data_IF_445310331043
#
_entry.id   IF_445310331043
#
_cell.length_a   1.000
_cell.length_b   1.000
_cell.length_c   1.000
_cell.angle_alpha   90.00
_cell.angle_beta   90.00
_cell.angle_gamma   90.00
#
_symmetry.space_group_name_H-M   'P 1'
#
loop_
_entity.id
_entity.type
_entity.pdbx_description
1 polymer ?
#
# COMPACT_ATOMS: atom_id res chain seq x y z
N UNK A 1 17.90 15.69 -24.26
CA UNK A 1 16.86 16.48 -23.44
C UNK A 1 15.91 15.92 -24.26
N UNK A 2 15.65 14.79 -25.35
CA UNK A 2 14.14 14.39 -25.33
C UNK A 2 13.93 13.40 -24.81
N UNK A 3 14.78 12.53 -23.90
CA UNK A 3 14.83 11.49 -22.57
C UNK A 3 13.97 12.68 -21.10
N UNK A 4 14.96 13.30 -20.65
CA UNK A 4 14.42 13.92 -19.85
C UNK A 4 12.50 14.71 -20.09
N UNK A 5 12.24 14.90 -20.79
CA UNK A 5 11.14 15.19 -21.00
C UNK A 5 9.95 14.24 -20.97
N UNK A 6 10.25 13.04 -21.40
CA UNK A 6 9.23 11.66 -21.45
C UNK A 6 8.95 11.26 -19.84
N UNK A 7 10.81 11.11 -19.02
CA UNK A 7 10.53 10.77 -17.30
C UNK A 7 9.31 12.12 -16.36
N UNK A 8 9.19 13.62 -17.06
CA UNK A 8 8.45 14.37 -16.28
C UNK A 8 6.83 14.15 -16.85
N UNK A 9 6.38 13.47 -18.13
CA UNK A 9 5.01 13.88 -18.31
C UNK A 9 4.29 12.54 -17.21
N UNK A 10 5.42 11.78 -16.92
CA UNK A 10 4.39 10.62 -15.57
C UNK A 10 4.42 11.21 -14.71
N UNK A 11 4.98 12.14 -14.12
CA UNK A 11 4.95 13.14 -12.81
C UNK A 11 4.23 13.69 -12.55
N UNK A 12 4.06 14.63 -13.99
CA UNK A 12 2.88 15.51 -14.08
C UNK A 12 1.50 14.79 -13.88
N UNK A 13 1.09 13.77 -14.67
CA UNK A 13 0.36 12.70 -14.20
C UNK A 13 -0.28 12.45 -13.13
N UNK A 14 0.70 12.77 -12.33
CA UNK A 14 -0.04 12.11 -10.93
C UNK A 14 -0.17 13.45 -9.63
N UNK A 15 0.18 14.52 -10.47
CA UNK A 15 -0.44 15.74 -9.62
C UNK A 15 -1.51 15.90 -9.85
N UNK A 16 -2.33 14.99 -11.10
CA UNK A 16 -3.99 15.60 -11.49
C UNK A 16 -4.62 14.84 -11.02
N UNK A 17 -4.07 13.40 -9.88
CA UNK A 17 -5.05 12.56 -9.39
C UNK A 17 -5.38 13.32 -8.44
N UNK A 18 -7.07 12.61 -8.08
CA UNK A 18 -7.40 13.37 -6.80
C UNK A 18 -6.80 12.26 -5.56
N UNK A 19 -5.89 12.81 -4.50
CA UNK A 19 -5.00 12.02 -3.26
C UNK A 19 -6.24 12.05 -1.96
N UNK A 20 -5.68 10.97 -1.16
CA UNK A 20 -5.74 10.79 -0.19
C UNK A 20 -4.68 10.38 0.54
N UNK A 21 -3.82 11.50 0.69
CA UNK A 21 -2.60 11.09 1.54
C UNK A 21 -1.85 12.23 2.34
N UNK A 22 -1.61 12.23 3.71
CA UNK A 22 -1.39 13.56 4.74
C UNK A 22 -0.54 14.40 3.74
N UNK A 23 -1.07 15.49 4.14
CA UNK A 23 -0.59 16.80 3.95
C UNK A 23 0.99 17.06 3.89
N UNK A 24 2.13 16.76 4.94
CA UNK A 24 3.54 16.51 4.86
C UNK A 24 4.01 15.28 3.91
N UNK A 25 3.55 14.57 2.97
CA UNK A 25 4.06 13.93 2.12
C UNK A 25 3.66 14.79 0.76
N UNK A 26 2.72 15.53 0.76
CA UNK A 26 2.23 15.96 -0.10
C UNK A 26 3.27 17.41 -0.57
N UNK A 27 3.73 17.94 -0.08
CA UNK A 27 4.81 18.91 0.49
C UNK A 27 6.33 18.40 0.33
N UNK A 28 6.18 16.73 0.65
CA UNK A 28 7.71 16.02 0.39
C UNK A 28 7.44 15.83 -1.06
N UNK A 29 6.94 15.56 -1.79
CA UNK A 29 6.67 15.41 -3.31
C UNK A 29 6.84 16.66 -4.19
N UNK A 30 5.88 17.27 -3.68
CA UNK A 30 6.26 18.78 -4.47
C UNK A 30 7.63 19.47 -4.23
N UNK A 31 8.35 19.52 -3.18
CA UNK A 31 9.46 19.58 -3.23
C UNK A 31 10.49 18.70 -4.11
N UNK A 32 10.40 17.77 -4.35
CA UNK A 32 11.05 16.99 -5.16
C UNK A 32 10.81 17.47 -5.83
N UNK A 33 9.83 17.40 -6.37
CA UNK A 33 9.20 17.83 -8.02
C UNK A 33 10.08 19.03 -8.75
N UNK A 34 9.80 20.07 -7.80
CA UNK A 34 10.30 21.49 -7.35
C UNK A 34 11.73 21.18 -7.91
N UNK A 35 12.87 20.28 -7.04
CA UNK A 35 14.02 20.77 -7.46
C UNK A 35 14.39 20.07 -8.59
N UNK A 36 13.67 18.88 -8.96
CA UNK A 36 13.54 17.93 -10.09
C UNK A 36 13.69 18.86 -11.39
N UNK A 37 12.38 19.64 -11.47
CA UNK A 37 12.03 20.69 -12.65
C UNK A 37 13.15 21.94 -12.36
N UNK A 38 13.96 22.41 -11.42
CA UNK A 38 14.88 23.52 -11.45
C UNK A 38 16.24 22.58 -11.94
N UNK A 39 16.44 21.45 -12.27
CA UNK A 39 17.20 21.41 -12.74
C UNK A 39 18.32 20.90 -12.36
N UNK A 40 17.99 20.03 -10.65
CA UNK A 40 18.33 20.25 -9.47
C UNK A 40 18.23 19.06 -9.06
N UNK A 41 18.39 17.61 -9.95
CA UNK A 41 17.78 16.27 -9.14
C UNK A 41 18.91 16.42 -8.25
N UNK A 42 17.67 15.23 -7.16
CA UNK A 42 18.19 15.00 -6.43
C UNK A 42 18.94 14.00 -6.43
N UNK A 43 20.21 13.56 -5.52
CA UNK A 43 20.97 12.64 -6.27
C UNK A 43 20.18 11.34 -4.70
N UNK A 44 19.46 10.57 -5.97
CA UNK A 44 19.02 9.49 -5.05
C UNK A 44 19.57 8.15 -5.11
N UNK A 45 20.60 8.37 -5.40
CA UNK A 45 21.86 7.25 -5.67
C UNK A 45 22.57 6.22 -4.56
N UNK A 46 22.24 7.16 -3.73
CA UNK A 46 22.45 7.30 -1.84
C UNK A 46 21.54 6.31 -1.26
N UNK A 47 19.85 6.03 -1.68
CA UNK A 47 19.13 5.76 -0.85
C UNK A 47 19.01 3.96 -1.32
N UNK A 48 19.35 3.18 -0.34
CA UNK A 48 19.12 2.09 -0.24
C UNK A 48 17.43 1.70 -1.08
N UNK A 49 17.35 0.88 -2.04
CA UNK A 49 15.97 0.42 -2.59
C UNK A 49 15.06 -0.66 -1.41
N UNK A 50 14.56 0.05 -0.27
CA UNK A 50 13.99 -1.15 0.28
C UNK A 50 13.58 -1.83 -0.29
N UNK A 51 13.66 -3.58 -0.42
CA UNK A 51 13.47 -4.49 -1.31
C UNK A 51 11.49 -4.88 -0.72
N UNK A 52 11.01 -4.84 -1.46
CA UNK A 52 9.69 -5.23 -1.22
C UNK A 52 9.57 -6.09 -0.31
N UNK A 53 8.88 -5.93 0.33
CA UNK A 53 7.94 -6.55 2.26
C UNK A 53 7.40 -7.56 1.01
N UNK A 54 7.77 -9.31 1.11
CA UNK A 54 6.59 -10.32 0.67
C UNK A 54 5.77 -10.68 1.79
N UNK A 55 4.70 -11.37 1.01
CA UNK A 55 3.72 -12.24 1.82
C UNK A 55 4.69 -13.14 2.72
N UNK A 56 4.30 -12.58 3.90
CA UNK A 56 4.95 -13.68 5.38
C UNK A 56 4.07 -14.49 5.30
N UNK A 57 4.24 -15.74 5.74
CA UNK A 57 3.17 -16.83 6.09
C UNK A 57 3.94 -17.64 7.62
N UNK A 58 2.89 -17.29 8.37
CA UNK A 58 3.74 -17.40 10.25
C UNK A 58 3.17 -18.96 10.46
N UNK A 59 3.79 -19.92 10.60
CA UNK A 59 3.40 -21.55 11.16
C UNK A 59 3.22 -21.00 12.35
N UNK A 60 1.85 -22.39 12.74
CA UNK A 60 0.91 -21.57 13.72
C UNK A 60 2.37 -22.77 14.59
N UNK A 61 2.70 -22.33 15.59
CA UNK A 61 3.35 -23.21 16.88
C UNK A 61 3.05 -24.55 16.82
N UNK A 62 4.57 -25.32 16.69
CA UNK A 62 4.71 -26.69 16.70
C UNK A 62 3.60 -27.34 17.77
N UNK A 63 2.61 -28.15 17.51
CA UNK A 63 2.07 -29.52 17.59
C UNK A 63 0.77 -29.88 17.53
N UNK A 64 -0.12 -29.26 16.38
CA UNK A 64 -1.70 -28.87 15.86
C UNK A 64 -2.14 -28.47 14.37
N UNK A 65 -3.05 -28.79 13.85
CA UNK A 65 -3.31 -28.15 12.46
C UNK A 65 -4.11 -26.88 12.98
N UNK A 66 -3.15 -25.84 13.72
CA UNK A 66 -3.43 -24.71 14.32
C UNK A 66 -2.98 -24.55 12.78
N UNK A 67 -3.83 -23.17 12.07
CA UNK A 67 -3.92 -22.21 11.54
C UNK A 67 -3.33 -20.79 11.66
N UNK A 68 -2.11 -20.78 10.80
CA UNK A 68 -0.96 -19.81 11.26
C UNK A 68 -1.68 -18.38 10.66
N UNK A 69 -0.66 -17.25 10.71
CA UNK A 69 -1.17 -15.70 10.00
C UNK A 69 -0.40 -15.34 9.15
N UNK A 70 -1.32 -14.82 8.12
CA UNK A 70 -0.43 -14.26 6.65
C UNK A 70 -0.64 -12.83 7.15
N UNK A 71 0.40 -12.34 6.77
CA UNK A 71 1.23 -11.08 6.87
C UNK A 71 1.45 -10.37 5.38
N UNK A 72 0.29 -9.45 5.13
CA UNK A 72 0.32 -8.54 3.81
C UNK A 72 0.73 -7.22 4.50
N UNK A 73 2.26 -7.13 3.83
CA UNK A 73 2.55 -5.54 4.20
C UNK A 73 2.21 -4.53 3.26
N UNK A 74 1.74 -3.31 3.58
CA UNK A 74 0.79 -2.08 2.95
C UNK A 74 2.33 -1.03 3.74
N UNK A 75 3.11 -0.90 2.74
CA UNK A 75 3.96 0.04 3.50
C UNK A 75 3.83 1.57 1.77
N UNK A 76 4.46 2.55 2.78
CA UNK A 76 4.41 3.37 2.16
C UNK A 76 3.48 4.27 1.42
N UNK A 77 3.72 5.06 -0.22
CA UNK A 77 2.35 5.43 -0.79
C UNK A 77 1.76 4.36 -1.51
N UNK A 78 0.60 4.48 -1.19
CA UNK A 78 -0.61 3.21 -2.07
C UNK A 78 -0.86 3.75 -3.67
N UNK A 79 -0.74 3.34 -4.33
CA UNK A 79 -1.05 3.46 -5.94
C UNK A 79 -2.24 2.20 -6.29
N UNK A 80 -2.75 2.37 -7.67
CA UNK A 80 -3.53 1.53 -7.89
C UNK A 80 -2.80 0.50 -8.92
N UNK A 81 -1.70 0.80 -9.07
CA UNK A 81 -0.68 -0.38 -9.42
C UNK A 81 0.81 0.08 -9.89
N UNK A 82 1.82 -1.04 -9.74
CA UNK A 82 3.02 -0.77 -9.88
C UNK A 82 3.10 0.75 -10.90
N UNK A 83 3.66 1.72 -10.35
CA UNK A 83 4.51 2.82 -11.30
C UNK A 83 6.20 2.96 -10.86
N UNK A 84 6.56 3.75 -11.78
CA UNK A 84 7.67 4.05 -11.76
C UNK A 84 7.93 5.28 -10.39
N UNK A 85 7.09 5.46 -10.29
CA UNK A 85 6.65 6.40 -8.54
C UNK A 85 6.96 4.45 -7.47
N UNK A 86 6.48 3.85 -7.42
CA UNK A 86 6.33 2.70 -6.40
C UNK A 86 7.67 2.36 -6.16
N UNK A 87 8.51 2.33 -7.48
CA UNK A 87 9.44 1.77 -7.73
C UNK A 87 10.83 2.72 -7.04
N UNK A 88 10.62 4.01 -7.00
CA UNK A 88 11.88 5.16 -6.55
C UNK A 88 11.25 5.12 -4.99
N UNK A 89 9.57 5.22 -5.03
CA UNK A 89 9.08 5.62 -3.17
C UNK A 89 9.07 4.30 -2.35
N UNK A 90 9.64 3.20 -3.21
CA UNK A 90 9.18 1.74 -2.28
C UNK A 90 7.46 1.46 -1.79
N UNK A 91 6.95 1.98 -2.36
CA UNK A 91 5.32 2.07 -1.89
C UNK A 91 4.44 0.69 -2.25
N UNK A 92 3.25 0.58 -1.95
CA UNK A 92 2.50 -0.54 -1.75
C UNK A 92 1.83 -0.17 -3.29
N UNK A 93 0.94 -1.35 -3.71
CA UNK A 93 -0.33 -1.08 -4.39
C UNK A 93 -1.37 -1.88 -4.30
N UNK A 94 -2.61 -1.46 -4.34
CA UNK A 94 -3.85 -2.34 -4.29
C UNK A 94 -4.05 -3.45 -4.63
N UNK A 95 -3.41 -3.64 -6.25
CA UNK A 95 -3.53 -4.58 -7.14
C UNK A 95 -2.71 -5.89 -6.18
N UNK A 96 -1.56 -5.17 -6.19
CA UNK A 96 -0.53 -6.58 -4.94
C UNK A 96 -1.03 -7.12 -4.07
N UNK A 97 -1.49 -5.84 -2.62
CA UNK A 97 -2.35 -6.68 -1.90
C UNK A 97 -3.54 -7.39 -1.84
N UNK A 98 -3.97 -6.86 -2.60
CA UNK A 98 -5.54 -7.73 -2.64
C UNK A 98 -4.88 -9.06 -3.89
N UNK A 99 -3.92 -9.24 -4.43
CA UNK A 99 -3.63 -10.47 -5.05
C UNK A 99 -2.79 -11.40 -3.50
N UNK A 100 -2.56 -10.85 -2.78
CA UNK A 100 -1.64 -11.22 -1.60
C UNK A 100 -2.76 -11.94 -0.57
N UNK A 101 -3.71 -10.76 -0.51
CA UNK A 101 -4.73 -11.59 0.38
C UNK A 101 -5.47 -12.48 -0.17
N UNK A 102 -5.67 -12.64 -1.56
CA UNK A 102 -6.00 -13.68 -2.05
C UNK A 102 -5.73 -15.00 -2.03
N UNK A 103 -4.12 -14.92 -2.28
CA UNK A 103 -3.37 -16.10 -1.70
C UNK A 103 -3.51 -16.36 -0.76
N UNK A 104 -3.13 -15.66 0.63
CA UNK A 104 -3.24 -16.07 2.10
C UNK A 104 -5.20 -16.56 2.21
N UNK A 105 -6.06 -16.02 1.85
CA UNK A 105 -7.55 -17.04 1.38
C UNK A 105 -7.24 -18.31 1.09
N UNK A 106 -7.00 -18.58 -0.09
CA UNK A 106 -6.68 -20.03 -0.71
C UNK A 106 -5.70 -21.14 0.43
N UNK A 107 -4.93 -20.16 1.18
CA UNK A 107 -3.93 -21.40 2.06
C UNK A 107 -4.45 -21.69 3.02
N UNK A 108 -4.30 -22.81 3.25
CA UNK A 108 -5.19 -23.95 3.89
C UNK A 108 -4.68 -23.98 5.43
N UNK A 109 -3.09 -23.59 5.72
CA UNK A 109 -2.80 -23.29 6.50
C UNK A 109 -3.24 -21.84 7.38
N UNK A 110 -3.55 -21.01 6.82
CA UNK A 110 -4.20 -19.62 7.22
C UNK A 110 -5.23 -19.52 7.77
N UNK A 111 -4.93 -18.90 9.13
CA UNK A 111 -6.51 -19.03 9.75
C UNK A 111 -6.84 -17.18 9.71
N UNK A 112 -5.92 -16.38 9.54
CA UNK A 112 -6.42 -15.07 9.89
C UNK A 112 -5.27 -14.56 8.92
N UNK A 113 -5.88 -13.43 8.69
CA UNK A 113 -5.07 -12.14 7.49
C UNK A 113 -4.57 -10.95 8.39
N UNK A 114 -3.82 -10.67 8.54
CA UNK A 114 -2.44 -9.50 8.71
C UNK A 114 -2.32 -8.22 7.88
N UNK A 115 -3.19 -6.95 7.96
CA UNK A 115 -2.57 -6.12 7.47
C UNK A 115 -1.47 -5.24 7.87
N UNK A 116 -0.29 -5.60 7.62
CA UNK A 116 0.96 -4.87 7.96
C UNK A 116 1.01 -3.50 7.61
N UNK A 117 0.35 -2.37 8.39
CA UNK A 117 0.07 -1.16 7.27
C UNK A 117 1.03 0.01 7.87
N UNK A 118 1.93 0.59 7.50
CA UNK A 118 2.56 1.80 7.97
C UNK A 118 2.64 2.52 6.37
N UNK A 119 1.75 3.49 6.19
CA UNK A 119 1.18 4.45 5.26
C UNK A 119 0.58 5.61 5.03
N UNK A 120 0.90 6.37 4.82
CA UNK A 120 0.44 8.14 4.87
C UNK A 120 -0.98 8.23 4.08
N UNK A 121 -1.45 7.14 3.30
CA UNK A 121 -2.26 7.12 1.98
C UNK A 121 -1.85 6.98 0.99
N UNK A 122 -2.69 7.26 -0.08
CA UNK A 122 -1.82 7.55 -1.77
C UNK A 122 -3.31 7.70 -2.83
N UNK A 123 -3.39 7.32 -3.76
CA UNK A 123 -4.30 7.91 -4.90
C UNK A 123 -5.81 6.90 -4.74
N UNK A 124 -6.80 7.63 -4.99
CA UNK A 124 -8.06 7.03 -4.69
C UNK A 124 -8.52 6.21 -5.65
N UNK A 125 -7.39 5.88 -6.73
CA UNK A 125 -8.19 5.05 -7.48
C UNK A 125 -7.53 4.07 -7.39
N UNK A 126 -8.40 2.88 -7.26
CA UNK A 126 -8.54 1.19 -6.34
C UNK A 126 -8.64 1.50 -5.24
N UNK A 127 -8.81 2.30 -4.38
CA UNK A 127 -8.65 2.29 -2.98
C UNK A 127 -10.49 1.69 -2.32
N UNK A 128 -11.57 2.44 -2.93
CA UNK A 128 -12.65 1.66 -2.90
C UNK A 128 -12.87 0.51 -3.51
N UNK A 129 -12.45 -0.18 -4.53
CA UNK A 129 -12.37 -1.21 -4.99
C UNK A 129 -11.80 -2.36 -3.60
N UNK A 130 -10.37 -1.89 -3.69
CA UNK A 130 -10.02 -2.66 -2.74
C UNK A 130 -10.74 -2.75 -1.44
N UNK A 131 -11.27 -1.68 -0.62
CA UNK A 131 -12.11 -1.76 0.25
C UNK A 131 -13.23 -2.41 0.35
N UNK A 132 -14.09 -2.65 -0.67
CA UNK A 132 -15.31 -4.03 -0.93
C UNK A 132 -14.80 -4.83 -0.73
N UNK A 133 -13.58 -5.12 -1.82
CA UNK A 133 -13.07 -6.71 -1.71
C UNK A 133 -12.59 -7.44 -0.04
N UNK A 134 -11.82 -6.35 0.71
CA UNK A 134 -11.87 -6.37 2.15
C UNK A 134 -13.08 -6.75 2.98
N UNK A 135 -14.16 -6.11 2.52
CA UNK A 135 -15.55 -6.60 2.92
C UNK A 135 -16.18 -7.95 3.12
N UNK A 136 -15.88 -8.22 0.87
CA UNK A 136 -15.86 -9.98 1.10
C UNK A 136 -15.40 -10.85 1.56
N UNK A 137 -13.48 -10.51 1.63
CA UNK A 137 -12.93 -10.76 2.27
C UNK A 137 -12.62 -11.28 3.40
N UNK A 138 -13.40 -10.57 4.64
CA UNK A 138 -13.35 -10.82 5.92
C UNK A 138 -14.32 -11.77 6.39
N UNK A 139 -15.17 -12.14 5.42
CA UNK A 139 -16.94 -13.45 5.49
C UNK A 139 -16.13 -14.50 5.36
N UNK A 140 -14.84 -14.73 5.21
CA UNK A 140 -14.57 -16.14 4.53
C UNK A 140 -13.20 -16.26 5.52
N UNK A 141 -12.19 -15.39 5.89
CA UNK A 141 -11.03 -15.54 7.02
C UNK A 141 -11.23 -13.98 8.04
N UNK A 142 -10.86 -14.12 9.24
CA UNK A 142 -10.71 -12.67 9.48
C UNK A 142 -9.58 -11.88 9.23
N UNK A 143 -9.46 -10.90 9.19
CA UNK A 143 -8.83 -9.70 8.57
C UNK A 143 -8.15 -8.69 9.70
N UNK A 144 -7.25 -8.53 10.04
CA UNK A 144 -6.60 -7.85 11.29
C UNK A 144 -5.53 -7.02 10.51
N UNK A 145 -6.43 -5.44 10.54
CA UNK A 145 -6.09 -4.44 9.81
C UNK A 145 -4.43 -3.31 11.11
N UNK A 146 -3.44 -3.87 10.98
CA UNK A 146 -2.66 -3.51 12.44
C UNK A 146 -2.17 -1.86 11.83
N UNK A 147 -2.18 -0.95 11.97
CA UNK A 147 -1.13 0.57 12.04
C UNK A 147 0.13 0.10 12.71
N UNK A 148 1.18 0.22 12.65
CA UNK A 148 2.46 0.37 13.14
C UNK A 148 2.93 1.37 13.62
N UNK A 149 3.11 2.69 12.75
CA UNK A 149 3.23 3.75 12.77
C UNK A 149 2.23 4.69 12.13
N UNK A 150 1.82 4.48 10.67
CA UNK A 150 1.05 5.39 10.23
C UNK A 150 -0.14 5.00 9.53
N UNK A 151 -1.29 5.37 9.79
CA UNK A 151 -2.46 4.47 8.83
C UNK A 151 -3.55 5.63 8.69
N UNK A 152 -3.02 6.22 7.53
CA UNK A 152 -3.72 7.94 7.43
C UNK A 152 -4.29 7.86 5.98
N UNK A 153 -5.68 8.42 5.64
CA UNK A 153 -6.29 8.67 4.36
C UNK A 153 -6.24 7.11 3.57
N UNK A 154 -6.03 6.92 2.38
CA UNK A 154 -6.21 5.63 2.28
C UNK A 154 -6.04 4.44 2.76
N UNK A 155 -5.04 4.70 3.10
CA UNK A 155 -4.71 3.44 4.27
C UNK A 155 -5.87 3.05 5.26
N UNK A 156 -6.39 4.20 5.98
CA UNK A 156 -7.39 3.72 6.24
C UNK A 156 -8.32 3.41 5.97
N UNK A 157 -9.00 4.23 5.10
CA UNK A 157 -9.82 3.62 3.95
C UNK A 157 -9.88 2.38 3.95
N UNK A 158 -8.85 1.31 3.46
CA UNK A 158 -9.20 0.27 3.39
C UNK A 158 -8.84 -0.44 4.66
N UNK A 159 -7.82 -0.38 5.90
CA UNK A 159 -7.78 -0.55 7.24
C UNK A 159 -9.17 -0.62 7.52
N UNK A 160 -10.17 0.38 7.72
CA UNK A 160 -11.50 0.32 8.22
C UNK A 160 -12.66 -0.98 7.49
N UNK A 161 -12.08 -1.11 6.59
CA UNK A 161 -12.95 -2.47 5.89
C UNK A 161 -12.70 -3.62 6.59
N UNK A 162 -11.26 -3.87 7.22
CA UNK A 162 -11.19 -5.21 7.43
C UNK A 162 -11.89 -5.20 9.19
N UNK A 163 -11.75 -6.74 9.42
CA UNK A 163 -12.45 -6.98 10.47
C UNK A 163 -12.60 -6.81 11.96
N UNK A 164 -10.94 -5.92 12.29
CA UNK A 164 -10.28 -5.64 13.30
C UNK A 164 -9.50 -4.33 12.79
N UNK A 165 -9.26 -3.81 13.18
CA UNK A 165 -8.70 -2.22 13.03
C UNK A 165 -7.66 -2.02 14.54
N UNK A 166 -6.43 -2.53 14.56
CA UNK A 166 -5.67 -2.56 15.89
C UNK A 166 -3.91 -1.28 15.46
N UNK A 167 -3.96 0.04 16.12
CA UNK A 167 -2.90 0.48 16.36
C UNK A 167 -2.03 0.52 17.30
N UNK A 168 -0.49 0.62 17.09
CA UNK A 168 0.39 0.49 18.03
C UNK A 168 -0.06 1.74 18.90
N UNK A 169 0.99 1.61 19.97
CA UNK A 169 0.71 3.00 20.96
C UNK A 169 1.00 4.07 20.28
N UNK A 170 2.03 4.28 19.62
CA UNK A 170 2.69 5.81 19.08
C UNK A 170 2.15 5.87 17.67
N UNK A 171 1.03 5.37 16.94
CA UNK A 171 0.27 5.24 15.90
C UNK A 171 -0.29 6.38 15.88
N UNK A 172 -0.51 6.77 14.65
CA UNK A 172 -1.44 8.18 13.97
C UNK A 172 -2.23 7.50 12.63
N UNK A 173 -3.34 8.07 12.67
CA UNK A 173 -4.00 7.78 11.28
C UNK A 173 -5.39 8.59 10.98
N UNK A 174 -6.19 8.25 10.49
CA UNK A 174 -7.28 8.85 10.51
C UNK A 174 -7.17 9.75 8.73
N UNK A 175 -7.25 10.88 8.65
CA UNK A 175 -6.83 11.88 7.70
C UNK A 175 -8.12 11.71 6.68
N UNK A 176 -9.47 11.62 7.03
CA UNK A 176 -10.53 10.99 6.34
C UNK A 176 -10.90 11.94 5.42
N UNK A 177 -10.12 12.24 4.32
CA UNK A 177 -10.65 13.18 3.19
C UNK A 177 -9.45 13.12 1.84
N UNK A 178 -10.37 13.90 1.21
CA UNK A 178 -9.68 13.76 -0.22
C UNK A 178 -9.42 15.30 -0.77
N UNK A 179 -8.44 15.35 -1.92
CA UNK A 179 -8.26 16.72 -1.86
C UNK A 179 -7.56 16.06 -3.72
N UNK A 180 -7.38 17.50 -4.22
CA UNK A 180 -7.01 17.78 -5.91
C UNK A 180 -5.87 18.87 -5.67
N UNK A 181 -5.09 19.39 -6.17
CA UNK A 181 -4.26 20.34 -6.35
C UNK A 181 -4.12 20.40 -7.95
N UNK A 182 -4.24 22.01 -7.83
CA UNK A 182 -4.06 22.71 -8.93
C UNK A 182 -3.20 23.52 -9.29
N UNK A 183 -2.17 23.70 -10.67
CA UNK A 183 -1.09 24.60 -10.28
C UNK A 183 -1.11 25.49 -11.24
N UNK A 184 -1.16 27.27 -11.18
CA UNK A 184 -1.53 28.44 -12.30
C UNK A 184 0.06 28.66 -12.17
N UNK A 185 0.42 28.21 -13.54
CA UNK A 185 2.03 29.04 -13.98
C UNK A 185 1.98 30.11 -14.98
N UNK A 186 0.92 30.64 -15.15
CA UNK A 186 0.73 31.80 -16.36
C UNK A 186 1.27 32.84 -16.23
N UNK A 187 1.81 33.10 -15.03
CA UNK A 187 2.83 34.10 -14.59
C UNK A 187 4.37 33.73 -15.06
N UNK A 188 4.56 32.93 -14.44
CA UNK A 188 5.86 31.78 -14.67
C UNK A 188 6.36 31.88 -16.42
N UNK A 189 5.36 31.20 -16.93
CA UNK A 189 5.71 31.00 -18.49
C UNK A 189 5.65 32.04 -19.04
N UNK A 190 4.67 33.39 -18.92
CA UNK A 190 4.77 34.62 -19.39
C UNK A 190 6.19 35.15 -19.51
N UNK A 191 6.71 35.43 -17.95
CA UNK A 191 7.88 35.86 -17.87
C UNK A 191 9.48 35.19 -18.74
N UNK A 192 9.02 34.11 -18.94
CA UNK A 192 9.92 32.54 -19.94
C UNK A 192 9.16 33.44 -21.58
N UNK A 193 8.23 34.21 -21.58
CA UNK A 193 8.28 34.42 -22.99
C UNK A 193 7.56 33.57 -23.66
N UNK A 194 6.83 32.38 -22.60
CA UNK A 194 6.24 31.43 -23.16
C UNK A 194 4.53 31.75 -23.06
N UNK A 195 3.97 31.84 -24.21
CA UNK A 195 2.14 31.27 -24.46
C UNK A 195 1.70 30.02 -25.09
N UNK A 196 1.74 29.61 -23.97
CA UNK A 196 0.48 28.75 -24.25
C UNK A 196 -1.18 28.77 -25.37
N UNK A 197 -1.14 28.16 -26.30
CA UNK A 197 -2.81 28.18 -27.22
C UNK A 197 -2.95 26.58 -27.08
N UNK A 198 -4.52 26.64 -26.47
CA UNK A 198 -4.85 25.35 -26.66
C UNK A 198 -5.51 24.76 -27.48
N UNK A 199 -5.63 24.30 -28.55
CA UNK A 199 -6.85 24.08 -29.61
C UNK A 199 -7.31 22.62 -29.73
N UNK A 200 -8.16 22.09 -28.89
CA UNK A 200 -9.26 21.54 -28.56
C UNK A 200 -10.99 21.38 -29.26
N UNK A 201 -11.26 19.96 -28.69
CA UNK A 201 -12.96 19.69 -29.20
C UNK A 201 -13.13 19.12 -28.09
N UNK A 202 -14.49 19.35 -27.53
CA UNK A 202 -14.76 19.07 -26.67
C UNK A 202 -14.56 20.32 -25.15
N UNK A 203 -16.24 20.91 -24.64
CA UNK A 203 -15.80 21.99 -23.91
C UNK A 203 -15.26 21.73 -22.53
N UNK A 204 -15.10 20.64 -22.59
CA UNK A 204 -14.02 20.38 -20.69
C UNK A 204 -12.94 19.93 -21.26
N UNK A 205 -12.23 19.51 -22.63
CA UNK A 205 -10.90 18.77 -22.88
C UNK A 205 -9.67 19.85 -22.47
N UNK A 206 -9.68 20.75 -21.96
CA UNK A 206 -8.82 21.73 -21.67
C UNK A 206 -8.67 22.63 -20.60
N UNK A 207 -10.42 22.03 -20.00
CA UNK A 207 -10.50 22.77 -18.52
C UNK A 207 -10.02 22.26 -17.24
N UNK A 208 -9.63 23.53 -16.59
CA UNK A 208 -8.33 23.20 -15.36
C UNK A 208 -7.39 22.23 -15.57
N UNK A 209 -6.50 22.40 -16.45
CA UNK A 209 -4.91 21.60 -17.09
C UNK A 209 -4.38 22.70 -16.19
N UNK A 210 -3.34 22.02 -15.87
CA UNK A 210 -1.99 23.13 -14.92
C UNK A 210 -1.20 23.73 -15.63
N UNK A 211 -1.08 24.74 -15.19
CA UNK A 211 -0.10 26.01 -16.08
C UNK A 211 -0.81 27.00 -16.79
N UNK A 212 -2.53 26.91 -16.30
CA UNK A 212 -3.35 27.71 -16.68
C UNK A 212 -3.80 28.36 -15.74
N UNK A 213 -5.03 29.43 -15.55
CA UNK A 213 -5.39 29.90 -14.57
C UNK A 213 -6.62 28.90 -14.27
N UNK A 214 -7.20 28.81 -12.96
CA UNK A 214 -8.33 28.19 -12.82
C UNK A 214 -9.65 29.31 -12.76
N UNK A 215 -9.99 28.67 -13.70
CA UNK A 215 -11.46 29.14 -13.84
C UNK A 215 -12.75 28.66 -12.50
N UNK A 216 -13.80 29.63 -12.57
CA UNK A 216 -14.72 29.31 -11.19
C UNK A 216 -15.08 27.96 -11.83
N UNK A 217 -15.84 27.95 -12.70
CA UNK A 217 -16.49 26.09 -13.37
C UNK A 217 -15.52 25.23 -13.45
N UNK A 218 -14.14 25.55 -14.15
CA UNK A 218 -12.93 24.30 -13.95
C UNK A 218 -13.10 24.29 -11.93
N UNK A 219 -13.02 25.13 -11.44
CA UNK A 219 -13.07 24.67 -9.66
C UNK A 219 -14.05 24.01 -9.39
N UNK A 220 -15.20 24.71 -9.71
CA UNK A 220 -16.41 23.68 -9.29
C UNK A 220 -16.28 22.16 -9.55
N UNK A 221 -16.45 21.97 -10.72
CA UNK A 221 -15.76 20.81 -11.20
C UNK A 221 -14.69 19.72 -10.03
N UNK A 222 -13.68 20.36 -10.18
CA UNK A 222 -12.52 19.78 -9.51
C UNK A 222 -13.47 18.94 -8.39
N UNK A 223 -13.76 20.14 -7.46
CA UNK A 223 -14.68 19.89 -6.55
C UNK A 223 -15.87 19.11 -6.65
N UNK A 224 -16.18 18.91 -7.51
CA UNK A 224 -17.35 17.45 -7.34
C UNK A 224 -16.74 16.54 -7.35
N UNK A 225 -15.16 16.14 -8.25
CA UNK A 225 -14.79 14.90 -8.33
C UNK A 225 -14.44 14.60 -7.05
N UNK A 226 -13.62 15.68 -6.06
CA UNK A 226 -13.53 15.29 -4.82
C UNK A 226 -13.99 15.08 -3.92
N UNK A 227 -15.69 15.68 -3.74
CA UNK A 227 -16.74 15.56 -3.34
C UNK A 227 -17.40 14.13 -3.47
N UNK A 228 -16.96 13.54 -4.77
CA UNK A 228 -17.50 12.12 -5.23
C UNK A 228 -16.75 11.55 -4.24
N UNK A 229 -15.37 11.58 -4.53
CA UNK A 229 -14.10 10.78 -3.87
C UNK A 229 -14.14 10.07 -2.09
N UNK A 230 -14.87 11.91 -1.80
CA UNK A 230 -14.66 11.90 -0.22
C UNK A 230 -16.17 11.12 0.30
N UNK A 231 -17.11 11.17 -0.59
CA UNK A 231 -18.43 10.41 0.13
C UNK A 231 -18.11 9.12 -0.14
N UNK A 232 -17.42 8.70 -1.43
CA UNK A 232 -17.16 6.57 -1.38
C UNK A 232 -16.31 6.76 -0.10
N UNK A 233 -15.39 7.34 0.01
CA UNK A 233 -14.31 6.82 1.53
C UNK A 233 -15.81 6.76 2.78
N UNK A 234 -15.76 8.62 3.22
CA UNK A 234 -16.96 8.64 4.12
C UNK A 234 -17.88 6.98 4.23
N UNK A 235 -18.67 6.46 2.95
CA UNK A 235 -19.62 5.10 2.89
C UNK A 235 -18.42 3.56 3.16
N UNK A 236 -17.08 3.95 2.89
CA UNK A 236 -16.67 2.17 2.71
C UNK A 236 -16.58 2.52 4.70
N UNK A 237 -15.33 3.49 5.10
CA UNK A 237 -15.40 3.60 6.18
C UNK A 237 -16.61 3.23 7.10
N UNK A 238 -17.96 4.05 6.88
CA UNK A 238 -18.84 3.51 7.64
C UNK A 238 -19.18 2.46 7.52
N UNK A 239 -19.50 1.62 6.61
CA UNK A 239 -19.71 0.45 5.97
C UNK A 239 -18.58 -0.68 7.16
N UNK A 240 -17.21 -0.56 6.90
CA UNK A 240 -16.48 -1.34 7.21
C UNK A 240 -16.39 -1.12 9.32
N UNK A 241 -16.39 0.07 9.52
CA UNK A 241 -16.65 0.50 10.99
C UNK A 241 -18.10 0.08 12.12
N UNK A 242 -19.18 -0.11 10.84
CA UNK A 242 -20.59 -0.54 11.67
C UNK A 242 -21.24 0.73 11.77
N UNK A 243 -21.14 1.95 11.33
CA UNK A 243 -21.59 3.00 12.19
C UNK A 243 -22.36 3.95 10.74
N UNK A 244 -22.52 5.11 11.36
CA UNK A 244 -23.17 5.93 10.13
C UNK A 244 -22.34 6.82 9.93
N UNK A 245 -22.50 7.01 8.43
CA UNK A 245 -21.57 8.06 7.60
C UNK A 245 -21.52 9.64 8.25
N UNK A 246 -22.48 9.89 8.99
CA UNK A 246 -22.65 11.17 9.63
C UNK A 246 -21.77 10.98 11.16
N UNK A 247 -21.15 10.06 11.59
CA UNK A 247 -20.46 9.74 12.86
C UNK A 247 -18.81 9.71 12.33
N UNK A 248 -19.13 9.36 10.99
CA UNK A 248 -17.69 9.14 9.83
C UNK A 248 -16.96 10.59 9.83
N UNK A 249 -18.21 11.47 9.18
CA UNK A 249 -17.84 12.90 8.72
C UNK A 249 -17.65 13.51 9.77
N UNK A 250 -18.32 13.78 10.94
CA UNK A 250 -18.04 14.89 12.42
C UNK A 250 -17.64 14.02 13.13
N UNK A 251 -17.26 12.67 13.34
CA UNK A 251 -16.59 12.80 14.75
C UNK A 251 -15.25 11.50 13.99
N UNK A 252 -14.98 11.36 13.20
CA UNK A 252 -13.53 10.99 12.97
C UNK A 252 -12.11 11.64 12.32
N UNK A 253 -12.11 12.55 13.10
CA UNK A 253 -11.44 14.15 13.10
C UNK A 253 -11.56 14.70 12.26
N UNK A 254 -12.70 14.80 11.30
CA UNK A 254 -13.10 15.48 9.75
C UNK A 254 -11.82 15.99 9.02
N UNK A 255 -10.98 14.60 8.66
CA UNK A 255 -9.87 15.29 7.81
C UNK A 255 -8.50 15.08 8.78
N UNK A 256 -8.30 15.45 9.97
CA UNK A 256 -7.47 15.68 10.83
C UNK A 256 -6.55 14.14 10.59
N UNK A 257 -5.41 14.14 11.09
CA UNK A 257 -4.50 13.18 11.68
C UNK A 257 -5.11 12.98 12.97
N UNK A 258 -5.45 11.98 13.74
CA UNK A 258 -5.42 11.34 15.31
C UNK A 258 -4.73 10.37 15.78
N UNK A 259 -4.15 10.35 17.16
CA UNK A 259 -3.47 9.51 17.76
C UNK A 259 -4.42 8.44 18.00
N UNK A 260 -3.41 7.01 18.73
CA UNK A 260 -4.39 5.75 19.08
C UNK A 260 -5.24 5.99 20.02
N UNK A 261 -5.12 7.03 21.17
CA UNK A 261 -6.02 7.18 22.25
C UNK A 261 -6.87 7.46 21.65
N UNK A 262 -6.86 8.77 21.11
CA UNK A 262 -7.96 9.34 20.28
C UNK A 262 -8.72 8.69 19.26
N UNK A 263 -8.26 7.77 18.39
CA UNK A 263 -8.87 6.75 17.63
C UNK A 263 -9.46 6.17 18.08
N UNK A 264 -9.22 5.01 19.36
CA UNK A 264 -9.68 4.33 20.16
C UNK A 264 -11.12 4.74 21.26
N UNK A 265 -11.07 6.13 21.49
CA UNK A 265 -12.42 7.19 21.83
C UNK A 265 -13.20 7.64 20.83
N UNK A 266 -13.10 7.67 19.96
CA UNK A 266 -13.64 7.81 18.40
C UNK A 266 -14.34 6.60 17.94
N UNK A 267 -14.07 5.39 18.32
CA UNK A 267 -14.11 4.06 17.77
C UNK A 267 -13.92 3.85 16.09
N UNK A 268 -13.21 4.70 16.21
CA UNK A 268 -11.99 4.40 14.69
C UNK A 268 -11.18 3.21 14.83
N UNK A 269 -10.99 2.71 15.93
CA UNK A 269 -9.91 1.52 15.83
C UNK A 269 -10.59 0.40 17.35
N UNK A 270 -10.56 -0.61 17.21
CA UNK A 270 -11.14 -1.91 18.11
C UNK A 270 -9.95 -1.57 19.28
N UNK A 271 -8.62 -1.79 19.13
CA UNK A 271 -7.27 -2.34 20.43
C UNK A 271 -6.43 -0.94 19.97
N UNK A 272 -5.84 -0.89 21.16
CA UNK A 272 -4.11 -0.15 21.13
C UNK A 272 -3.51 -1.49 21.57
N UNK A 273 -3.13 -2.13 20.49
CA UNK A 273 -1.94 -3.34 20.49
C UNK A 273 -0.75 -2.83 19.21
N UNK A 274 0.77 -3.75 19.77
CA UNK A 274 2.11 -3.69 18.73
C UNK A 274 1.14 -5.27 17.54
N UNK A 275 2.26 -4.94 16.37
CA UNK A 275 1.61 -5.92 16.08
C UNK A 275 2.20 -7.12 16.50
N UNK A 276 3.49 -7.05 17.02
CA UNK A 276 3.87 -8.48 17.44
C UNK A 276 2.89 -8.99 19.10
N UNK A 277 2.57 -7.95 19.65
CA UNK A 277 0.74 -8.19 20.86
C UNK A 277 -0.26 -8.91 19.91
N UNK A 278 -0.62 -8.51 18.67
CA UNK A 278 -1.68 -9.10 17.79
C UNK A 278 -1.03 -10.46 17.31
N UNK A 279 -0.17 -10.57 16.99
CA UNK A 279 0.18 -11.67 16.46
C UNK A 279 0.15 -13.38 17.87
N UNK A 280 0.64 -12.77 18.89
CA UNK A 280 1.20 -13.29 19.94
C UNK A 280 -1.04 -13.72 20.46
N UNK A 281 -1.64 -12.55 20.53
CA UNK A 281 -2.56 -13.28 20.45
C UNK A 281 -3.67 -13.97 19.61
N UNK A 282 -3.20 -13.93 18.05
CA UNK A 282 -3.75 -14.63 17.42
C UNK A 282 -3.10 -16.35 17.56
N UNK A 283 -1.89 -16.14 17.87
CA UNK A 283 -1.46 -17.61 18.87
C UNK A 283 -1.68 -18.19 19.69
N UNK A 284 -2.25 -17.69 20.61
CA UNK A 284 -3.14 -17.72 21.80
C UNK A 284 -4.51 -18.80 21.79
N UNK A 285 -5.28 -17.88 20.87
CA UNK A 285 -6.86 -18.04 20.39
C UNK A 285 -7.08 -18.95 19.13
N UNK A 286 -5.51 -19.48 18.68
CA UNK A 286 -5.77 -20.92 17.61
C UNK A 286 -5.99 -22.23 18.63
N UNK A 287 -7.36 -23.08 18.22
CA UNK A 287 -7.61 -23.95 19.21
C UNK A 287 -6.30 -25.05 19.64
N UNK A 288 -6.25 -24.77 20.73
CA UNK A 288 -4.77 -26.31 20.97
C UNK A 288 -5.43 -27.60 20.45
N UNK A 289 -4.55 -28.34 20.23
CA UNK A 289 -4.83 -29.43 19.73
C UNK A 289 -5.42 -30.13 20.60
N UNK A 290 -6.54 -31.27 21.07
CA UNK A 290 -7.00 -31.62 21.90
C UNK A 290 -5.61 -33.30 21.77
N UNK A 291 -4.93 -33.28 22.73
CA UNK A 291 -3.88 -34.53 22.56
C UNK A 291 -4.73 -35.91 22.31
N UNK A 292 -4.70 -36.20 21.34
CA UNK A 292 -4.82 -37.61 20.76
C UNK A 292 -4.04 -38.32 21.49
N UNK A 293 -4.72 -39.75 22.24
CA UNK A 293 -3.76 -40.44 23.14
C UNK A 293 -2.73 -41.04 22.42
N UNK A 294 -1.30 -40.83 22.79
CA UNK A 294 -0.03 -41.41 22.07
C UNK A 294 -0.51 -43.22 21.82
N UNK A 295 -0.98 -43.87 20.86
CA UNK A 295 -1.07 -45.43 21.17
C UNK A 295 0.53 -45.66 21.13
N UNK A 296 1.27 -46.68 21.97
CA UNK A 296 2.64 -46.65 22.19
C UNK A 296 3.49 -47.44 20.92
N UNK A 297 4.07 -46.57 19.90
CA UNK A 297 4.58 -46.90 18.84
C UNK A 297 6.03 -47.88 19.19
N UNK A 298 6.15 -48.85 18.95
CA UNK A 298 7.34 -49.86 19.09
C UNK A 298 8.31 -49.04 18.37
N UNK A 299 9.74 -49.19 18.64
CA UNK A 299 10.81 -48.40 18.34
C UNK A 299 11.20 -49.32 16.91
N UNK A 300 11.23 -47.98 15.58
CA UNK A 300 11.88 -48.65 14.48
C UNK A 300 12.89 -49.57 14.71
N UNK A 301 13.33 -50.66 13.77
CA UNK A 301 14.50 -51.10 13.38
C UNK A 301 15.53 -50.05 13.10
N UNK A 302 16.75 -50.50 13.02
CA UNK A 302 17.74 -49.31 13.23
C UNK A 302 17.95 -49.73 11.32
N UNK A 303 17.99 -48.43 11.09
CA UNK A 303 18.35 -48.57 9.59
C UNK A 303 19.80 -48.20 9.08
N UNK A 304 20.39 -48.90 8.82
CA UNK A 304 21.71 -48.60 8.18
C UNK A 304 22.61 -47.40 7.85
N UNK A 305 23.88 -46.69 8.27
CA UNK A 305 24.77 -45.85 7.96
C UNK A 305 24.52 -45.32 6.67
N UNK A 306 24.02 -44.01 6.34
CA UNK A 306 24.45 -43.37 5.17
C UNK A 306 25.63 -43.00 4.73
N UNK A 307 26.02 -42.97 3.64
CA UNK A 307 27.35 -42.46 3.64
C UNK A 307 27.03 -41.02 3.28
N UNK A 308 27.41 -39.97 3.77
CA UNK A 308 27.49 -38.99 3.27
C UNK A 308 29.06 -38.22 2.65
N UNK A 309 28.49 -38.14 0.35
CA UNK A 309 29.15 -37.76 -0.50
C UNK A 309 29.06 -36.26 -0.17
N UNK A 310 29.58 -35.20 -0.04
CA UNK A 310 29.77 -34.07 -0.52
C UNK A 310 29.87 -33.65 -1.77
N UNK A 311 29.25 -32.72 -1.89
CA UNK A 311 29.05 -32.31 -4.10
C UNK A 311 30.76 -31.76 -4.15
N UNK A 312 31.09 -32.09 -4.98
CA UNK A 312 32.42 -31.86 -5.67
C UNK A 312 32.43 -30.62 -6.01
N UNK A 313 33.60 -29.64 -5.73
CA UNK A 313 33.44 -28.33 -6.37
C UNK A 313 33.03 -28.15 -7.83
N UNK A 314 32.30 -27.26 -8.53
CA UNK A 314 32.09 -27.32 -9.94
C UNK A 314 33.50 -26.89 -10.76
N UNK A 315 34.07 -27.45 -11.70
CA UNK A 315 35.04 -27.09 -12.64
C UNK A 315 35.09 -25.65 -13.00
N UNK A 316 36.10 -24.84 -13.44
CA UNK A 316 36.29 -23.77 -14.04
C UNK A 316 35.61 -23.77 -15.46
N UNK A 317 35.35 -25.16 -16.02
CA UNK A 317 34.95 -25.16 -17.54
C UNK A 317 33.22 -25.17 -16.94
N UNK A 318 32.93 -25.56 -16.31
CA UNK A 318 31.04 -25.37 -16.17
C UNK A 318 30.81 -24.22 -15.59
N UNK A 319 31.57 -23.19 -14.98
CA UNK A 319 31.53 -22.19 -14.32
C UNK A 319 31.52 -21.06 -15.60
N UNK A 320 32.23 -20.93 -16.47
CA UNK A 320 32.46 -20.54 -18.18
C UNK A 320 31.48 -20.38 -19.17
N UNK A 321 30.95 -21.96 -18.74
CA UNK A 321 29.49 -22.46 -19.79
C UNK A 321 28.53 -21.34 -19.46
N UNK A 322 28.08 -21.74 -18.31
CA UNK A 322 26.94 -20.45 -17.71
C UNK A 322 27.32 -18.95 -17.92
N UNK A 323 28.13 -18.80 -17.79
CA UNK A 323 28.69 -17.13 -18.07
C UNK A 323 28.65 -16.99 -19.82
N UNK A 324 29.09 -17.64 -20.75
CA UNK A 324 28.11 -17.56 -21.86
C UNK A 324 26.85 -17.50 -22.53
N UNK A 325 26.55 -18.54 -21.78
CA UNK A 325 24.82 -19.17 -22.00
C UNK A 325 23.97 -18.00 -21.38
N UNK A 326 24.57 -16.95 -20.17
CA UNK A 326 24.23 -15.61 -19.98
C UNK A 326 24.46 -14.56 -20.82
N UNK A 327 25.29 -14.55 -21.31
CA UNK A 327 25.53 -13.71 -21.88
C UNK A 327 25.30 -13.22 -23.77
N UNK A 328 25.10 -14.98 -24.32
CA UNK A 328 23.95 -14.94 -25.35
C UNK A 328 22.55 -14.55 -25.43
N UNK A 329 22.03 -14.93 -24.04
CA UNK A 329 20.68 -14.17 -23.58
C UNK A 329 20.64 -13.00 -23.57
N UNK A 330 21.26 -12.68 -23.53
CA UNK A 330 21.58 -10.95 -22.93
C UNK A 330 21.36 -10.13 -24.34
N UNK A 331 22.48 -10.50 -25.47
CA UNK A 331 22.66 -9.80 -26.79
C UNK A 331 21.54 -10.73 -28.14
N UNK A 332 20.71 -11.32 -27.35
CA UNK A 332 19.86 -11.98 -28.12
C UNK A 332 18.30 -10.73 -28.55
N UNK A 333 18.33 -9.62 -28.09
CA UNK A 333 17.34 -8.78 -28.04
C UNK A 333 17.75 -7.56 -29.11
N UNK A 334 17.98 -7.64 -30.05
CA UNK A 334 18.49 -7.24 -31.50
C UNK A 334 16.50 -6.67 -32.38
#
# INVERSE_FOLDING_TARGET
MANTLRSYSHVLSLALEPWAMTRPMVATIAHVLAHHLAGRPLDLSSLERSEPVALQVMPAPTAAPAQGAAIVPIHGVIGPRMSAFSDISGGATFEQAKQDVRKALAHAGVGTIVLDIDSCGGSVLGASEFAHFLLQAREQKPIIACGNFTMASAAYWVGACATEVVWAPSAMGGSIGVYSIHEDLTTMLADLGVKLTYIAAGKWKVDSIDGTALTAEGAARLKGHVDAHYTRFVTDVATGRKVTADAVRNGFGEGAVVNADDALALGMIDRIETLDETLARIAATAPSPTAAPIGAVDPPASLPAATSQEPSPATDQERARVSREMATAFLGLG
#
